data_IF_533274761508
#
_entry.id   IF_533274761508
#
_cell.length_a   1.000
_cell.length_b   1.000
_cell.length_c   1.000
_cell.angle_alpha   90.00
_cell.angle_beta   90.00
_cell.angle_gamma   90.00
#
_symmetry.space_group_name_H-M   'P 1'
#
loop_
_entity.id
_entity.type
_entity.pdbx_description
1 polymer ?
#
# COMPACT_ATOMS: atom_id res chain seq x y z
N UNK A 1 29.90 -31.99 35.38
CA UNK A 1 30.31 -31.77 34.21
C UNK A 1 28.81 -31.99 33.53
N UNK A 2 28.01 -30.78 33.19
CA UNK A 2 26.80 -30.56 32.53
C UNK A 2 26.97 -30.75 30.92
N UNK A 3 26.52 -31.52 30.26
CA UNK A 3 26.13 -31.76 28.90
C UNK A 3 25.00 -31.17 28.43
N UNK A 4 25.46 -29.74 27.61
CA UNK A 4 24.10 -28.93 27.08
C UNK A 4 23.86 -29.56 25.74
N UNK A 5 23.14 -29.93 25.73
CA UNK A 5 22.50 -30.80 24.38
C UNK A 5 21.87 -29.87 23.74
N UNK A 6 22.61 -29.36 22.24
CA UNK A 6 22.15 -28.41 21.13
C UNK A 6 20.96 -28.61 20.62
N UNK A 7 20.08 -27.67 20.75
CA UNK A 7 18.77 -27.40 20.58
C UNK A 7 19.13 -26.90 18.84
N UNK A 8 18.57 -28.26 18.11
CA UNK A 8 18.38 -28.69 16.56
C UNK A 8 17.32 -27.25 16.20
N UNK A 9 17.95 -25.74 15.87
CA UNK A 9 17.19 -25.23 14.98
C UNK A 9 16.22 -25.85 14.17
N UNK A 10 15.40 -25.98 13.88
CA UNK A 10 14.28 -26.19 12.52
C UNK A 10 14.39 -25.71 11.63
N UNK A 11 14.94 -26.11 10.50
CA UNK A 11 15.20 -24.98 9.12
C UNK A 11 14.12 -24.64 9.13
N UNK A 12 13.57 -23.72 8.69
CA UNK A 12 12.48 -23.03 7.98
C UNK A 12 12.22 -23.85 6.42
N UNK A 13 11.08 -23.89 6.89
CA UNK A 13 10.75 -24.47 5.30
C UNK A 13 10.96 -23.57 4.05
N UNK A 14 11.37 -23.64 3.08
CA UNK A 14 11.55 -22.63 1.41
C UNK A 14 10.26 -22.02 1.20
N UNK A 15 10.65 -20.76 1.17
CA UNK A 15 9.06 -20.37 0.50
C UNK A 15 8.55 -20.85 -1.26
N UNK A 16 7.80 -20.99 -1.38
CA UNK A 16 7.06 -21.86 -2.35
C UNK A 16 7.67 -20.32 -3.34
N UNK A 17 7.96 -20.69 -4.77
CA UNK A 17 8.05 -20.15 -6.09
C UNK A 17 7.03 -18.82 -6.04
N UNK A 18 7.60 -17.57 -6.13
CA UNK A 18 6.65 -16.79 -6.39
C UNK A 18 6.26 -16.24 -8.35
N UNK A 19 5.27 -16.10 -8.87
CA UNK A 19 5.03 -15.50 -9.94
C UNK A 19 4.65 -13.45 -9.98
N UNK A 20 5.16 -13.09 -10.57
CA UNK A 20 4.09 -11.65 -10.67
C UNK A 20 3.54 -11.52 -12.03
N UNK A 21 2.14 -11.34 -12.00
CA UNK A 21 1.23 -11.05 -12.87
C UNK A 21 0.63 -9.62 -12.99
N UNK A 22 0.02 -9.57 -13.53
CA UNK A 22 -1.02 -8.42 -14.15
C UNK A 22 -2.61 -9.08 -13.26
N UNK A 23 -3.05 -8.35 -12.30
CA UNK A 23 -4.25 -8.33 -11.30
C UNK A 23 -5.55 -8.14 -12.52
N UNK A 24 -6.07 -9.68 -11.89
CA UNK A 24 -7.48 -9.64 -12.43
C UNK A 24 -8.90 -9.02 -11.88
N UNK A 25 -9.74 -9.20 -12.23
CA UNK A 25 -11.01 -8.92 -11.17
C UNK A 25 -10.94 -9.89 -10.06
N UNK A 26 -11.02 -10.76 -10.76
CA UNK A 26 -10.93 -11.91 -9.48
C UNK A 26 -10.34 -11.65 -8.35
N UNK A 27 -8.71 -11.12 -8.71
CA UNK A 27 -7.89 -11.22 -7.87
C UNK A 27 -8.41 -9.99 -6.52
N UNK A 28 -9.13 -9.14 -7.28
CA UNK A 28 -9.68 -7.84 -5.88
C UNK A 28 -9.82 -7.99 -4.26
N UNK A 29 -10.81 -9.16 -4.29
CA UNK A 29 -11.13 -9.14 -3.02
C UNK A 29 -9.92 -10.02 -2.55
N UNK A 30 -9.39 -10.51 -3.03
CA UNK A 30 -7.61 -11.12 -2.12
C UNK A 30 -6.58 -10.00 -1.77
N UNK A 31 -6.52 -8.85 -2.85
CA UNK A 31 -6.10 -7.80 -2.40
C UNK A 31 -6.38 -7.19 -1.60
N UNK A 32 -7.68 -6.90 -1.52
CA UNK A 32 -8.80 -6.08 -0.55
C UNK A 32 -7.97 -6.54 1.13
N UNK A 33 -8.24 -7.89 1.08
CA UNK A 33 -8.55 -8.80 2.58
C UNK A 33 -6.59 -8.63 2.84
N UNK A 34 -5.81 -9.06 1.57
CA UNK A 34 -4.26 -8.95 2.05
C UNK A 34 -4.13 -6.80 2.57
N UNK A 35 -4.53 -6.21 1.45
CA UNK A 35 -4.25 -4.90 2.07
C UNK A 35 -5.15 -4.56 3.57
N UNK A 36 -6.05 -5.09 4.10
CA UNK A 36 -6.38 -4.97 5.68
C UNK A 36 -5.51 -5.46 6.49
N UNK A 37 -5.33 -6.57 6.34
CA UNK A 37 -4.16 -7.04 7.21
C UNK A 37 -2.92 -6.32 7.14
N UNK A 38 -2.68 -5.32 6.23
CA UNK A 38 -0.88 -5.03 6.13
C UNK A 38 -1.05 -3.37 6.26
N UNK A 39 -2.62 -2.53 6.20
CA UNK A 39 -2.69 -1.26 6.57
C UNK A 39 -3.66 -0.98 7.44
N UNK A 40 -3.28 -1.57 8.69
CA UNK A 40 -4.34 -1.70 9.92
C UNK A 40 -4.34 0.02 10.43
N UNK A 41 -5.15 0.55 10.99
CA UNK A 41 -5.16 1.99 11.85
C UNK A 41 -4.57 1.98 13.06
N UNK A 42 -3.94 0.79 13.33
CA UNK A 42 -3.15 1.17 14.34
C UNK A 42 -1.57 1.19 13.98
N UNK A 43 -0.92 0.85 13.04
CA UNK A 43 0.22 1.27 12.34
C UNK A 43 -0.29 2.29 11.62
N UNK A 44 -0.76 2.63 11.04
CA UNK A 44 -0.98 3.92 10.51
C UNK A 44 -2.22 4.68 10.55
N UNK A 45 -2.42 5.57 12.14
CA UNK A 45 -3.19 6.58 12.52
C UNK A 45 -3.56 7.75 12.02
N UNK A 46 -2.63 7.67 10.76
CA UNK A 46 -2.72 9.07 9.77
C UNK A 46 -4.11 8.50 8.76
N UNK A 47 -5.21 9.17 8.29
CA UNK A 47 -5.81 9.20 7.49
C UNK A 47 -5.59 9.23 6.07
N UNK A 48 -4.32 9.82 6.23
CA UNK A 48 -4.25 10.67 4.91
C UNK A 48 -4.18 9.63 3.55
N UNK A 49 -4.41 8.30 3.73
CA UNK A 49 -5.19 7.55 2.80
C UNK A 49 -5.00 6.35 3.64
N UNK A 50 -7.36 5.74 3.37
CA UNK A 50 -7.40 4.67 3.97
C UNK A 50 -7.60 3.35 2.96
N UNK A 51 -7.12 2.47 3.26
CA UNK A 51 -7.26 1.36 2.32
C UNK A 51 -8.94 0.79 2.55
N UNK A 52 -9.56 1.23 1.39
CA UNK A 52 -11.01 0.76 1.08
C UNK A 52 -10.88 -0.10 -0.01
N UNK A 53 -12.54 -0.44 -0.40
CA UNK A 53 -13.05 -1.60 -1.22
C UNK A 53 -13.16 -0.42 -2.97
N UNK A 54 -13.50 0.67 -2.30
CA UNK A 54 -13.93 1.47 -3.44
C UNK A 54 -12.88 2.24 -4.16
N UNK A 55 -11.49 2.52 -2.93
CA UNK A 55 -10.49 3.04 -3.77
C UNK A 55 -9.75 2.08 -4.67
N UNK A 56 -9.72 0.62 -4.46
CA UNK A 56 -9.29 -0.83 -5.02
C UNK A 56 -10.11 -0.73 -6.30
N UNK A 57 -11.24 -0.88 -5.90
CA UNK A 57 -12.09 -1.00 -7.43
C UNK A 57 -11.86 0.17 -8.22
N UNK A 58 -11.73 1.47 -7.90
CA UNK A 58 -11.08 2.72 -8.60
C UNK A 58 -10.40 2.95 -9.44
N UNK A 59 -9.15 2.05 -8.51
CA UNK A 59 -7.80 1.90 -9.29
C UNK A 59 -8.00 0.75 -10.40
N UNK A 60 -8.13 -0.26 -10.00
CA UNK A 60 -8.25 -1.41 -10.91
C UNK A 60 -8.86 -1.10 -12.28
N UNK A 61 -10.13 0.07 -12.17
CA UNK A 61 -10.98 -0.32 -13.20
C UNK A 61 -10.60 0.99 -14.33
N UNK A 62 -9.71 1.97 -13.52
CA UNK A 62 -9.03 3.08 -14.05
C UNK A 62 -7.84 2.80 -15.18
N UNK A 63 -6.74 1.80 -14.62
CA UNK A 63 -5.50 1.55 -14.92
C UNK A 63 -4.91 -0.09 -14.76
N UNK A 64 -6.00 -0.71 -14.73
CA UNK A 64 -6.04 -1.82 -14.63
C UNK A 64 -4.11 -2.88 -14.96
N UNK A 65 -3.98 -2.70 -16.14
CA UNK A 65 -2.76 -2.61 -16.34
C UNK A 65 -1.12 -2.36 -15.59
N UNK A 66 -1.36 -1.15 -14.66
CA UNK A 66 -0.31 -0.85 -13.96
C UNK A 66 -1.02 -1.53 -12.11
N UNK A 67 -1.78 -2.95 -12.14
CA UNK A 67 -2.06 -3.76 -11.27
C UNK A 67 -1.13 -4.71 -11.05
N UNK A 68 -0.28 -4.72 -10.30
CA UNK A 68 0.23 -5.96 -9.98
C UNK A 68 0.35 -6.93 -8.99
N UNK A 69 -0.02 -7.97 -9.20
CA UNK A 69 -0.03 -8.99 -8.12
C UNK A 69 1.01 -10.27 -7.76
N UNK A 70 1.60 -10.48 -6.76
CA UNK A 70 2.68 -11.51 -6.60
C UNK A 70 1.83 -12.52 -6.18
N UNK A 71 1.78 -13.98 -6.97
CA UNK A 71 0.95 -15.21 -6.42
C UNK A 71 2.21 -16.02 -6.10
N UNK A 72 1.97 -17.33 -5.22
CA UNK A 72 2.58 -18.09 -4.62
C UNK A 72 1.81 -19.26 -4.17
N UNK A 73 1.68 -20.55 -5.37
CA UNK A 73 0.48 -21.80 -4.63
C UNK A 73 -0.61 -20.88 -4.60
N UNK A 74 -1.23 -20.64 -5.59
CA UNK A 74 -2.29 -19.99 -5.96
C UNK A 74 -3.08 -19.09 -4.89
N UNK A 75 -1.78 -18.55 -4.31
CA UNK A 75 -2.57 -17.17 -3.55
C UNK A 75 -1.98 -16.21 -3.65
N UNK A 76 -2.49 -15.05 -2.97
CA UNK A 76 -1.46 -13.04 -3.88
C UNK A 76 -1.25 -13.02 -2.31
N UNK A 77 0.24 -13.26 -2.48
CA UNK A 77 0.95 -12.64 -0.84
C UNK A 77 1.79 -11.75 -1.59
N UNK A 78 1.34 -10.51 -1.85
CA UNK A 78 1.75 -8.96 -2.48
C UNK A 78 1.44 -8.26 -3.44
N UNK A 79 1.40 -6.65 -3.81
CA UNK A 79 1.03 -6.75 -4.74
C UNK A 79 1.38 -5.22 -4.39
N UNK A 80 1.36 -4.54 -6.09
CA UNK A 80 1.73 -3.06 -6.18
C UNK A 80 0.91 -2.29 -7.52
N UNK A 81 -0.05 -1.39 -6.64
CA UNK A 81 -1.33 -0.45 -7.62
C UNK A 81 -0.81 1.05 -8.28
N UNK A 82 -0.50 1.17 -9.30
CA UNK A 82 -0.36 2.12 -9.81
C UNK A 82 -1.39 2.87 -10.34
N UNK A 83 -0.94 3.88 -11.49
CA UNK A 83 -1.56 4.88 -12.19
C UNK A 83 -0.43 5.55 -12.87
N UNK A 84 -1.34 6.00 -13.79
CA UNK A 84 -0.62 7.14 -15.07
C UNK A 84 -1.37 8.10 -14.61
N UNK A 85 -1.04 9.19 -14.94
CA UNK A 85 -1.88 10.53 -14.37
C UNK A 85 -0.49 11.76 -15.42
N UNK A 86 -1.40 13.18 -15.81
CA UNK A 86 -0.92 14.06 -16.49
C UNK A 86 -1.34 14.88 -16.07
N UNK A 87 -0.21 16.25 -15.76
CA UNK A 87 -0.62 17.21 -15.05
C UNK A 87 -1.15 18.23 -16.80
N UNK A 88 -1.61 18.97 -16.54
CA UNK A 88 -2.48 19.94 -17.18
C UNK A 88 -1.72 20.95 -17.41
N UNK A 89 -1.36 20.94 -19.03
CA UNK A 89 -0.31 21.39 -19.38
C UNK A 89 0.98 21.35 -19.60
N UNK A 90 1.60 20.32 -19.01
CA UNK A 90 2.55 19.73 -18.50
C UNK A 90 2.79 18.44 -19.80
N UNK A 91 4.24 18.32 -20.80
CA UNK A 91 4.36 17.33 -21.40
C UNK A 91 4.73 15.95 -20.56
N UNK A 92 4.68 15.91 -19.28
CA UNK A 92 5.16 15.07 -18.74
C UNK A 92 4.18 14.24 -17.97
N UNK A 93 3.96 13.13 -18.57
CA UNK A 93 3.49 11.69 -17.67
C UNK A 93 3.77 11.26 -16.66
N UNK A 94 3.03 11.04 -15.38
CA UNK A 94 3.57 10.58 -13.84
C UNK A 94 3.31 9.44 -13.64
N UNK A 95 3.91 8.27 -13.40
CA UNK A 95 3.78 7.11 -12.44
C UNK A 95 3.58 7.58 -11.11
N UNK A 96 2.33 7.21 -10.79
CA UNK A 96 2.40 7.07 -9.43
C UNK A 96 2.18 5.44 -8.52
N UNK A 97 2.73 5.21 -7.86
CA UNK A 97 2.90 3.83 -7.00
C UNK A 97 2.08 4.45 -5.75
N UNK A 98 0.64 4.02 -6.08
CA UNK A 98 -0.04 4.16 -4.85
C UNK A 98 -0.12 3.33 -3.75
N UNK A 99 -0.51 1.68 -3.65
CA UNK A 99 -0.13 1.02 -2.82
C UNK A 99 1.00 0.20 -3.21
N UNK A 100 1.62 -0.85 -2.00
CA UNK A 100 2.68 -1.81 -2.09
C UNK A 100 2.35 -2.50 -0.80
N UNK A 101 2.03 -3.81 -0.99
CA UNK A 101 1.70 -4.68 0.19
C UNK A 101 2.63 -5.58 -0.27
N UNK A 102 3.14 -6.48 1.03
CA UNK A 102 3.55 -8.14 0.50
C UNK A 102 3.75 -8.34 2.34
N UNK A 103 2.71 -9.70 2.02
CA UNK A 103 2.56 -10.61 3.42
C UNK A 103 3.76 -10.26 4.44
N UNK A 104 3.80 -10.52 5.80
CA UNK A 104 4.33 -10.54 6.56
C UNK A 104 5.70 -11.88 6.72
N UNK A 105 5.12 -13.17 6.40
CA UNK A 105 5.68 -14.29 5.58
C UNK A 105 6.75 -14.38 5.13
N UNK A 106 6.42 -13.42 3.86
CA UNK A 106 7.24 -13.24 2.65
C UNK A 106 8.05 -11.92 2.33
N UNK A 107 8.34 -10.95 3.34
CA UNK A 107 9.13 -10.32 3.57
C UNK A 107 10.62 -10.69 3.54
N UNK A 108 11.17 -9.80 3.06
CA UNK A 108 12.41 -9.81 2.46
C UNK A 108 12.92 -11.20 1.23
N UNK A 109 12.03 -12.00 1.10
CA UNK A 109 12.28 -12.61 -0.46
C UNK A 109 12.11 -11.93 -1.72
N UNK A 110 12.29 -10.50 -1.83
CA UNK A 110 13.15 -9.49 -3.03
C UNK A 110 11.21 -9.29 -3.34
N UNK A 111 10.22 -9.77 -3.05
CA UNK A 111 8.94 -9.13 -3.77
C UNK A 111 8.31 -8.23 -4.22
N UNK A 112 9.09 -7.03 -3.50
CA UNK A 112 8.37 -6.00 -3.38
C UNK A 112 9.39 -5.12 -4.79
N UNK A 113 10.72 -5.38 -4.20
CA UNK A 113 11.52 -5.27 -5.61
C UNK A 113 10.94 -5.80 -7.10
N UNK A 114 10.83 -7.08 -7.11
CA UNK A 114 10.39 -7.35 -7.99
C UNK A 114 9.06 -6.54 -8.74
N UNK A 115 8.22 -6.26 -7.86
CA UNK A 115 6.71 -5.77 -8.05
C UNK A 115 7.07 -4.39 -8.60
N UNK A 116 8.17 -3.08 -7.93
CA UNK A 116 8.18 -2.25 -8.08
C UNK A 116 9.15 -1.93 -9.83
N UNK A 117 9.76 -3.15 -9.58
CA UNK A 117 10.74 -2.81 -10.81
C UNK A 117 9.73 -3.36 -12.18
N UNK A 118 8.62 -4.08 -12.11
CA UNK A 118 7.74 -4.19 -12.78
C UNK A 118 6.77 -3.55 -13.20
N UNK A 119 6.36 -2.68 -12.38
CA UNK A 119 5.69 -1.71 -12.48
C UNK A 119 6.42 -0.30 -13.12
N UNK A 120 7.40 -0.21 -12.58
CA UNK A 120 8.54 1.09 -13.52
C UNK A 120 8.35 0.52 -15.16
N UNK A 121 8.46 -0.65 -15.18
CA UNK A 121 8.58 -0.87 -16.80
C UNK A 121 7.27 -0.76 -17.56
N UNK A 122 6.02 -1.06 -16.79
CA UNK A 122 4.70 -0.57 -17.71
C UNK A 122 4.41 1.11 -17.18
N UNK A 123 5.11 2.07 -16.46
CA UNK A 123 5.00 3.53 -16.25
C UNK A 123 6.13 3.30 -17.62
N UNK A 124 6.92 2.84 -17.71
CA UNK A 124 7.75 3.54 -18.88
C UNK A 124 6.90 3.21 -20.45
N UNK A 125 6.87 1.77 -20.38
CA UNK A 125 6.14 1.78 -21.18
C UNK A 125 4.73 2.65 -21.73
N UNK A 126 4.15 3.33 -20.84
CA UNK A 126 3.42 4.04 -20.82
C UNK A 126 3.72 5.80 -20.85
N UNK A 127 4.59 5.98 -21.59
CA UNK A 127 5.65 7.72 -21.66
C UNK A 127 5.76 8.27 -19.96
N UNK A 128 5.26 7.27 -19.02
CA UNK A 128 6.07 7.98 -18.01
C UNK A 128 7.56 8.42 -17.65
N UNK A 129 7.51 9.73 -17.34
CA UNK A 129 9.03 9.89 -16.94
C UNK A 129 9.22 10.09 -15.73
N UNK A 130 8.34 10.44 -15.22
CA UNK A 130 8.80 10.15 -13.52
C UNK A 130 7.90 9.85 -12.83
N UNK A 131 8.82 8.56 -11.87
CA UNK A 131 7.48 7.59 -10.92
C UNK A 131 7.63 8.04 -9.80
N UNK A 132 6.63 8.35 -8.93
CA UNK A 132 6.52 9.07 -7.23
C UNK A 132 5.79 7.44 -7.00
N UNK A 133 6.24 8.09 -5.31
CA UNK A 133 5.51 7.35 -4.19
C UNK A 133 5.70 8.51 -2.89
N UNK A 134 4.72 8.22 -2.13
CA UNK A 134 4.67 8.97 -1.04
C UNK A 134 5.10 7.73 0.41
N UNK A 135 4.90 8.32 1.49
CA UNK A 135 4.79 7.52 2.74
C UNK A 135 5.06 8.37 3.91
N UNK A 136 4.61 8.02 4.84
CA UNK A 136 4.75 8.46 6.26
C UNK A 136 6.40 8.74 6.77
N UNK A 137 6.66 10.22 6.75
CA UNK A 137 7.97 10.26 7.56
C UNK A 137 8.72 9.58 8.36
N UNK A 138 8.26 9.09 9.18
CA UNK A 138 8.54 7.93 10.22
C UNK A 138 8.21 6.34 9.54
N UNK A 139 7.73 6.43 8.42
CA UNK A 139 8.37 4.87 7.67
C UNK A 139 9.37 4.82 7.65
N UNK A 140 10.43 4.52 8.32
CA UNK A 140 11.83 4.27 8.08
C UNK A 140 12.44 3.03 6.99
N UNK A 141 11.60 2.05 7.55
CA UNK A 141 11.51 1.15 6.60
C UNK A 141 11.07 1.03 4.78
N UNK A 142 10.21 1.31 4.63
CA UNK A 142 9.79 2.16 3.68
C UNK A 142 10.65 3.19 2.57
N UNK A 143 11.04 3.96 3.60
CA UNK A 143 12.11 4.93 3.02
C UNK A 143 13.29 4.59 2.58
N UNK A 144 13.98 3.18 3.41
CA UNK A 144 15.55 2.94 3.40
C UNK A 144 14.77 1.94 1.66
N UNK A 145 13.72 1.05 2.04
CA UNK A 145 13.19 0.68 0.61
C UNK A 145 13.38 1.33 -0.44
N UNK A 146 12.66 2.27 -0.73
CA UNK A 146 12.74 2.99 -1.81
C UNK A 146 14.31 4.07 -2.43
N UNK A 147 14.74 4.38 -1.29
CA UNK A 147 16.07 4.62 -1.54
C UNK A 147 17.22 3.53 -2.45
N UNK A 148 16.85 2.40 -1.86
CA UNK A 148 17.75 1.65 -2.74
C UNK A 148 16.77 1.03 -3.95
N UNK A 149 15.77 1.31 -4.29
CA UNK A 149 15.43 1.01 -5.22
C UNK A 149 14.79 2.15 -6.21
N UNK A 150 15.73 3.28 -6.02
CA UNK A 150 16.62 4.52 -7.00
C UNK A 150 15.60 5.60 -6.82
N UNK A 151 14.84 5.55 -5.93
CA UNK A 151 14.09 7.03 -5.40
C UNK A 151 14.78 7.54 -5.06
N UNK A 152 14.82 9.06 -5.28
CA UNK A 152 15.55 10.17 -4.70
C UNK A 152 14.77 11.24 -4.57
N UNK A 153 15.39 12.80 -4.33
CA UNK A 153 14.51 13.84 -4.41
C UNK A 153 13.26 14.00 -3.69
N UNK A 154 13.49 13.99 -1.86
CA UNK A 154 12.37 13.72 -1.32
C UNK A 154 12.14 14.97 -0.87
N UNK A 155 10.64 15.20 -1.02
CA UNK A 155 9.57 16.41 -1.21
C UNK A 155 9.07 16.44 0.47
N UNK A 156 9.02 16.81 1.52
CA UNK A 156 8.21 16.76 2.47
C UNK A 156 7.00 17.49 2.12
N UNK A 157 5.70 16.68 2.19
CA UNK A 157 4.84 17.05 3.05
C UNK A 157 3.70 17.30 4.22
N UNK A 158 3.44 18.22 4.72
CA UNK A 158 2.60 18.52 5.84
C UNK A 158 1.09 18.27 5.81
N UNK A 159 0.92 17.01 6.69
CA UNK A 159 -0.82 16.74 6.50
C UNK A 159 -0.98 17.68 7.91
N UNK A 160 -2.34 18.05 7.65
CA UNK A 160 -2.65 19.38 9.19
C UNK A 160 -4.12 18.77 8.83
N UNK A 161 -4.88 18.36 10.35
CA UNK A 161 -5.91 18.49 10.44
C UNK A 161 -6.02 19.04 11.98
N UNK A 162 -8.02 19.22 11.94
CA UNK A 162 -8.64 19.85 12.40
C UNK A 162 -9.83 19.24 13.24
N UNK A 163 -9.59 18.79 14.60
CA UNK A 163 -10.81 17.84 15.12
C UNK A 163 -12.06 18.95 15.41
N UNK A 164 -13.30 18.65 14.89
CA UNK A 164 -14.41 19.28 14.70
C UNK A 164 -15.36 19.02 15.63
N UNK A 165 -14.52 18.04 16.78
CA UNK A 165 -15.92 17.57 18.19
C UNK A 165 -16.48 18.41 18.64
N UNK A 166 -15.47 19.95 19.00
CA UNK A 166 -15.00 21.09 19.91
C UNK A 166 -16.07 21.97 18.76
N UNK A 167 -16.24 21.99 17.53
CA UNK A 167 -16.72 23.32 16.84
C UNK A 167 -18.01 23.44 17.57
N UNK A 168 -18.85 24.80 17.53
CA UNK A 168 -20.43 24.72 18.03
C UNK A 168 -20.97 24.37 17.49
N UNK A 169 -20.69 24.15 16.23
CA UNK A 169 -22.13 23.78 15.46
C UNK A 169 -22.30 22.19 15.12
N UNK A 170 -21.22 21.40 15.92
CA UNK A 170 -21.09 19.99 16.15
C UNK A 170 -21.85 19.59 17.00
N UNK A 171 -21.59 20.52 18.37
CA UNK A 171 -21.81 20.51 19.46
C UNK A 171 -23.39 20.63 19.81
N UNK A 172 -24.21 21.67 18.98
CA UNK A 172 -25.34 22.07 18.37
C UNK A 172 -26.28 20.71 17.65
N UNK A 173 -25.41 19.98 17.09
CA UNK A 173 -26.00 18.71 16.52
C UNK A 173 -26.38 18.13 17.44
N UNK A 174 -25.37 17.36 18.39
CA UNK A 174 -25.42 16.38 18.89
C UNK A 174 -26.07 16.43 20.54
N UNK A 175 -26.97 17.74 21.07
CA UNK A 175 -27.42 18.44 21.79
C UNK A 175 -29.08 17.97 21.39
N UNK A 176 -29.27 18.34 20.12
CA UNK A 176 -30.31 18.03 19.60
C UNK A 176 -30.74 16.61 19.46
N UNK A 177 -29.96 15.92 19.00
CA UNK A 177 -29.72 14.73 18.81
C UNK A 177 -30.43 13.56 20.40
N UNK A 178 -30.31 14.12 21.72
CA UNK A 178 -30.41 13.31 23.07
C UNK A 178 -31.62 13.76 23.43
N UNK A 179 -32.67 14.93 22.60
CA UNK A 179 -33.65 15.29 22.85
C UNK A 179 -35.22 14.75 22.43
N UNK A 180 -34.54 13.72 20.98
CA UNK A 180 -35.14 13.19 20.55
C UNK A 180 -35.88 11.51 21.06
N UNK A 181 -35.10 10.82 22.34
CA UNK A 181 -35.19 9.68 22.88
C UNK A 181 -35.71 9.52 23.52
N UNK A 182 -36.76 10.17 23.86
CA UNK A 182 -37.44 10.30 25.67
C UNK A 182 -39.04 10.58 25.02
N UNK A 183 -39.85 9.94 24.09
CA UNK A 183 -40.94 9.79 24.02
C UNK A 183 -41.60 8.05 23.63
#
# INVERSE_FOLDING_TARGET
MGTSTPVRRKRAKPLPSVEIREMELRDVPEVFELGEKLFTAEEWPTLYRSWDDHELALLFSADAETCLVAEADGKIVGFALGRVTEKPRSAWRYGLLMWLGVERRFKRAGIATRLVRQLTGLFIDRDARIMLVDTAAKNHAALAFFRRSGFGQEIRHVYLSQNLENHPRYIERNDDSEDDTDD
#
